data_IF_254202073715
#
_entry.id   IF_254202073715
#
_cell.length_a   1.000
_cell.length_b   1.000
_cell.length_c   1.000
_cell.angle_alpha   90.00
_cell.angle_beta   90.00
_cell.angle_gamma   90.00
#
_symmetry.space_group_name_H-M   'P 1'
#
loop_
_entity.id
_entity.type
_entity.pdbx_description
1 polymer ?
#
# COMPACT_ATOMS: atom_id res chain seq x y z
N UNK A 1 -17.28 -9.41 -24.68
CA UNK A 1 -15.63 -10.57 -24.42
C UNK A 1 -15.62 -9.68 -23.32
N UNK A 2 -15.34 -11.21 -22.13
CA UNK A 2 -14.94 -10.77 -20.42
C UNK A 2 -13.33 -10.36 -20.51
N UNK A 3 -12.92 -9.13 -19.68
CA UNK A 3 -12.24 -8.76 -19.57
C UNK A 3 -10.83 -9.73 -19.27
N UNK A 4 -11.52 -10.70 -18.07
CA UNK A 4 -10.89 -12.06 -17.38
C UNK A 4 -9.87 -12.66 -18.69
N UNK A 5 -10.04 -12.66 -20.12
CA UNK A 5 -9.67 -13.58 -21.35
C UNK A 5 -7.96 -13.10 -21.58
N UNK A 6 -7.56 -11.80 -21.11
CA UNK A 6 -6.51 -10.78 -21.14
C UNK A 6 -5.64 -10.81 -19.37
N UNK A 7 -5.96 -11.56 -18.61
CA UNK A 7 -5.02 -11.93 -17.27
C UNK A 7 -4.10 -12.54 -17.86
N UNK A 8 -2.89 -12.55 -17.00
CA UNK A 8 -2.14 -13.51 -17.11
C UNK A 8 -1.78 -15.10 -17.26
N UNK A 9 -2.57 -15.62 -15.96
CA UNK A 9 -3.52 -16.81 -15.75
C UNK A 9 -4.41 -17.23 -16.98
N UNK A 10 -5.08 -16.76 -17.46
CA UNK A 10 -5.90 -16.80 -18.66
C UNK A 10 -5.13 -16.72 -19.85
N UNK A 11 -3.49 -16.20 -20.24
CA UNK A 11 -2.93 -16.31 -21.30
C UNK A 11 -2.12 -17.29 -21.38
N UNK A 12 -2.02 -17.94 -20.36
CA UNK A 12 -1.27 -19.50 -19.90
C UNK A 12 0.08 -18.58 -19.31
N UNK A 13 0.25 -17.25 -18.81
CA UNK A 13 1.88 -16.59 -18.62
C UNK A 13 1.80 -16.56 -17.11
N UNK A 14 2.76 -17.06 -16.26
CA UNK A 14 3.40 -16.54 -14.73
C UNK A 14 4.28 -15.40 -14.51
N UNK A 15 4.44 -14.59 -15.50
CA UNK A 15 4.86 -13.30 -15.57
C UNK A 15 3.88 -11.68 -15.16
N UNK A 16 3.74 -10.74 -14.86
CA UNK A 16 2.85 -9.90 -14.26
C UNK A 16 3.18 -8.78 -15.79
N UNK A 17 3.50 -9.18 -16.53
CA UNK A 17 3.34 -8.28 -17.82
C UNK A 17 2.01 -8.29 -18.57
N UNK A 18 1.31 -9.10 -18.54
CA UNK A 18 -0.20 -8.66 -19.43
C UNK A 18 -1.11 -8.17 -18.54
N UNK A 19 -0.96 -8.17 -16.93
CA UNK A 19 -1.59 -7.53 -16.00
C UNK A 19 -1.38 -6.26 -15.84
N UNK A 20 -0.37 -5.31 -16.24
CA UNK A 20 0.09 -4.29 -16.33
C UNK A 20 -0.02 -3.72 -17.35
N UNK A 21 0.24 -4.43 -18.34
CA UNK A 21 -0.85 -3.68 -19.79
C UNK A 21 -1.86 -3.31 -19.69
N UNK A 22 -2.86 -4.51 -19.14
CA UNK A 22 -4.17 -4.51 -18.84
C UNK A 22 -4.76 -3.16 -18.25
N UNK A 23 -3.89 -3.23 -17.59
CA UNK A 23 -4.30 -2.10 -16.09
C UNK A 23 -4.00 -0.78 -17.01
N UNK A 24 -2.98 -0.06 -17.42
CA UNK A 24 -2.39 0.58 -18.45
C UNK A 24 -3.51 1.38 -19.68
N UNK A 25 -4.59 0.42 -20.57
CA UNK A 25 -5.15 0.32 -21.56
C UNK A 25 -6.54 0.28 -20.21
N UNK A 26 -6.87 -0.06 -19.58
CA UNK A 26 -7.99 0.27 -18.74
C UNK A 26 -8.20 1.91 -18.26
N UNK A 27 -6.77 2.05 -17.46
CA UNK A 27 -6.59 3.16 -16.73
C UNK A 27 -6.93 4.15 -17.72
N UNK A 28 -6.41 4.25 -19.38
CA UNK A 28 -6.25 5.60 -20.24
C UNK A 28 -7.58 5.27 -20.52
N UNK A 29 -8.24 4.63 -20.81
CA UNK A 29 -9.73 4.19 -21.47
C UNK A 29 -10.86 4.70 -20.45
N UNK A 30 -10.47 5.04 -19.07
CA UNK A 30 -11.63 5.02 -17.84
C UNK A 30 -12.33 4.27 -17.71
N UNK A 31 -11.81 2.78 -18.10
CA UNK A 31 -13.23 1.65 -18.58
C UNK A 31 -13.70 1.56 -17.37
N UNK A 32 -14.45 1.74 -16.58
CA UNK A 32 -15.29 1.45 -15.10
C UNK A 32 -16.07 0.68 -15.46
N UNK A 33 -16.72 -0.40 -16.51
CA UNK A 33 -17.22 -1.68 -16.89
C UNK A 33 -15.87 -2.66 -16.61
N UNK A 34 -15.07 -2.58 -17.56
CA UNK A 34 -14.01 -3.39 -17.16
C UNK A 34 -13.28 -3.87 -15.75
N UNK A 35 -13.31 -2.31 -14.89
CA UNK A 35 -12.70 -2.40 -13.59
C UNK A 35 -13.73 -2.66 -12.81
N UNK A 36 -15.34 -3.09 -12.82
CA UNK A 36 -16.10 -3.38 -11.70
C UNK A 36 -15.81 -5.14 -12.32
N UNK A 37 -15.72 -5.69 -12.90
CA UNK A 37 -15.40 -6.77 -13.48
C UNK A 37 -14.22 -7.56 -12.90
N UNK A 38 -13.36 -6.92 -13.03
CA UNK A 38 -11.75 -7.29 -12.01
C UNK A 38 -12.25 -7.50 -10.71
N UNK A 39 -13.09 -6.42 -10.37
CA UNK A 39 -13.00 -6.11 -8.75
C UNK A 39 -14.60 -7.08 -8.04
N UNK A 40 -14.99 -7.70 -8.99
CA UNK A 40 -15.98 -8.75 -8.51
C UNK A 40 -15.36 -10.18 -8.49
N UNK A 41 -14.43 -10.35 -9.40
CA UNK A 41 -13.45 -11.64 -9.88
C UNK A 41 -12.77 -11.60 -8.81
N UNK A 42 -12.49 -10.99 -7.79
CA UNK A 42 -11.68 -10.54 -6.50
C UNK A 42 -12.17 -12.09 -5.61
N UNK A 43 -13.41 -12.62 -5.50
CA UNK A 43 -13.99 -13.74 -5.16
C UNK A 43 -13.84 -14.73 -5.87
N UNK A 44 -13.81 -15.24 -7.16
CA UNK A 44 -14.07 -16.38 -7.95
C UNK A 44 -13.22 -17.39 -7.31
N UNK A 45 -13.74 -18.41 -7.68
CA UNK A 45 -13.04 -19.69 -7.49
C UNK A 45 -11.96 -19.84 -7.82
N UNK A 46 -11.27 -19.42 -9.18
CA UNK A 46 -9.97 -19.44 -9.45
C UNK A 46 -9.12 -18.63 -8.43
N UNK A 47 -8.26 -19.26 -7.80
CA UNK A 47 -7.02 -18.22 -6.85
C UNK A 47 -5.93 -17.31 -7.97
N UNK A 48 -6.09 -18.19 -9.22
CA UNK A 48 -5.24 -17.36 -10.16
C UNK A 48 -5.68 -16.33 -10.49
N UNK A 49 -6.90 -16.27 -11.33
CA UNK A 49 -7.73 -15.08 -10.64
C UNK A 49 -8.07 -14.07 -10.18
N UNK A 50 -8.56 -14.78 -9.04
CA UNK A 50 -8.62 -13.66 -7.84
C UNK A 50 -6.68 -12.64 -7.40
N UNK A 51 -5.85 -13.61 -7.68
CA UNK A 51 -4.11 -13.04 -7.57
C UNK A 51 -4.22 -11.81 -9.17
N UNK A 52 -4.54 -11.95 -10.11
CA UNK A 52 -4.78 -11.26 -11.18
C UNK A 52 -5.25 -9.95 -11.06
N UNK A 53 -6.60 -10.49 -10.94
CA UNK A 53 -7.64 -9.39 -10.61
C UNK A 53 -7.25 -8.51 -9.46
N UNK A 54 -7.15 -8.77 -8.32
CA UNK A 54 -6.05 -7.55 -7.43
C UNK A 54 -4.57 -7.06 -8.42
N UNK A 55 -3.89 -7.53 -8.87
CA UNK A 55 -2.57 -7.13 -9.74
C UNK A 55 -3.28 -6.56 -10.03
N UNK A 56 -4.15 -6.46 -11.23
CA UNK A 56 -4.54 -5.31 -11.91
C UNK A 56 -4.93 -4.44 -11.29
N UNK A 57 -6.02 -4.38 -10.81
CA UNK A 57 -6.74 -3.36 -9.91
C UNK A 57 -5.92 -2.46 -9.37
N UNK A 58 -4.67 -2.97 -8.35
CA UNK A 58 -3.12 -2.12 -7.76
C UNK A 58 -2.82 -1.43 -8.50
N UNK A 59 -2.52 -1.98 -9.50
CA UNK A 59 -1.77 -0.95 -10.98
C UNK A 59 -2.33 -0.16 -11.97
N UNK A 60 -3.79 -0.32 -11.71
CA UNK A 60 -4.76 0.99 -12.23
C UNK A 60 -4.57 2.14 -11.38
N UNK A 61 -4.36 1.61 -9.94
CA UNK A 61 -4.58 2.58 -9.07
C UNK A 61 -3.50 3.23 -8.87
N UNK A 62 -2.18 2.33 -9.17
CA UNK A 62 -0.78 3.47 -9.44
C UNK A 62 -0.63 4.54 -10.91
N UNK A 63 -1.67 4.24 -11.82
CA UNK A 63 -1.97 5.35 -12.87
C UNK A 63 -2.88 6.77 -12.44
N UNK A 64 -4.02 5.91 -11.68
CA UNK A 64 -4.86 6.68 -11.94
C UNK A 64 -6.29 6.54 -10.30
N UNK A 65 -5.48 6.61 -9.08
CA UNK A 65 -5.99 6.33 -8.17
C UNK A 65 -7.75 6.30 -7.86
N UNK A 66 -8.03 7.09 -8.24
CA UNK A 66 -9.71 7.27 -8.34
C UNK A 66 -10.56 6.31 -9.43
N UNK A 67 -10.01 5.82 -9.82
CA UNK A 67 -10.95 4.55 -10.59
C UNK A 67 -11.09 3.34 -9.85
N UNK A 68 -9.93 3.34 -8.80
CA UNK A 68 -9.91 1.91 -7.68
C UNK A 68 -10.81 2.54 -6.39
N UNK A 69 -10.66 3.48 -6.02
CA UNK A 69 -11.37 4.52 -5.15
C UNK A 69 -12.58 3.60 -4.42
N UNK A 70 -13.80 3.43 -5.09
CA UNK A 70 -15.07 3.16 -4.75
C UNK A 70 -14.52 1.72 -4.26
N UNK A 71 -13.69 0.89 -4.25
CA UNK A 71 -13.56 -0.47 -3.88
C UNK A 71 -12.92 -0.69 -2.53
N UNK A 72 -12.95 -0.11 -1.82
CA UNK A 72 -11.40 0.65 -0.27
C UNK A 72 -12.57 -1.09 0.26
N UNK A 73 -13.78 -1.17 0.75
CA UNK A 73 -14.24 -1.94 1.56
C UNK A 73 -13.75 -3.71 1.01
N UNK A 74 -13.66 -3.68 -0.42
CA UNK A 74 -13.62 -5.30 -1.22
C UNK A 74 -11.81 -5.38 -0.80
N UNK A 75 -11.17 -4.56 -0.69
CA UNK A 75 -9.53 -4.77 -0.56
C UNK A 75 -9.92 -4.80 1.30
N UNK A 76 -10.06 -4.30 2.12
CA UNK A 76 -10.54 -4.04 3.25
C UNK A 76 -11.02 -5.87 3.64
N UNK A 77 -11.98 -6.75 2.63
CA UNK A 77 -12.59 -7.47 2.83
C UNK A 77 -11.12 -8.51 2.73
N UNK A 78 -10.14 -7.95 1.84
CA UNK A 78 -9.36 -9.42 1.26
C UNK A 78 -8.07 -9.20 2.49
N UNK A 79 -7.95 -9.28 3.63
CA UNK A 79 -6.87 -8.44 4.49
C UNK A 79 -7.88 -9.48 5.40
N UNK A 80 -8.76 -9.82 5.38
CA UNK A 80 -9.24 -11.43 6.11
C UNK A 80 -8.67 -12.91 5.38
N UNK A 81 -8.32 -12.72 3.85
CA UNK A 81 -8.02 -13.84 3.40
C UNK A 81 -6.52 -15.28 3.66
N UNK A 82 -7.11 -16.19 3.71
CA UNK A 82 -5.62 -16.99 4.11
C UNK A 82 -4.75 -17.20 2.84
N UNK A 83 -5.39 -16.48 1.73
CA UNK A 83 -4.29 -16.40 0.51
C UNK A 83 -3.51 -14.96 1.08
N UNK A 84 -2.25 -15.23 1.20
CA UNK A 84 -1.30 -14.06 1.33
C UNK A 84 -0.90 -12.92 -0.08
N UNK A 85 -0.91 -13.57 -1.00
CA UNK A 85 -1.17 -13.08 -2.29
C UNK A 85 -2.56 -11.93 -2.31
N UNK A 86 -3.36 -11.79 -2.16
CA UNK A 86 -4.79 -11.63 -1.95
C UNK A 86 -4.66 -10.44 -0.17
N UNK A 87 -3.71 -10.68 0.54
CA UNK A 87 -3.43 -10.00 1.72
C UNK A 87 -2.68 -8.66 1.49
N UNK A 88 -1.42 -8.84 0.90
CA UNK A 88 -0.92 -7.84 0.33
C UNK A 88 -1.36 -6.94 -0.86
N UNK A 89 -1.99 -7.62 -1.68
CA UNK A 89 -2.43 -7.61 -2.82
C UNK A 89 -3.33 -6.16 -2.70
N UNK A 90 -4.42 -6.38 -1.50
CA UNK A 90 -5.40 -5.72 -0.88
C UNK A 90 -5.21 -4.40 -0.19
N UNK A 91 -3.74 -4.83 0.52
CA UNK A 91 -3.13 -3.60 1.58
C UNK A 91 -2.18 -2.76 -0.18
N UNK A 92 -1.71 -3.15 -0.80
CA UNK A 92 -1.30 -2.20 -2.04
C UNK A 92 -2.01 -1.44 -2.33
N UNK A 93 -3.58 -1.83 -2.89
CA UNK A 93 -4.60 -1.30 -3.27
C UNK A 93 -5.14 -0.62 -2.36
N UNK A 94 -5.48 -0.66 -1.37
CA UNK A 94 -5.36 0.52 0.15
C UNK A 94 -4.41 1.39 0.51
N UNK A 95 -3.38 1.30 -0.26
CA UNK A 95 -2.44 2.78 -0.24
C UNK A 95 -2.38 3.36 -1.60
N UNK A 96 -2.53 2.65 -2.17
CA UNK A 96 -3.17 3.46 -3.76
C UNK A 96 -4.41 4.09 -3.22
N UNK A 97 -5.78 3.62 -3.43
CA UNK A 97 -6.70 4.26 -3.07
C UNK A 97 -6.76 5.16 -1.94
N UNK A 98 -5.88 5.30 -1.22
CA UNK A 98 -5.79 6.53 -0.10
C UNK A 98 -5.81 8.13 -0.73
N UNK A 99 -5.10 7.77 -1.65
CA UNK A 99 -4.64 9.05 -2.30
C UNK A 99 -6.33 9.93 -2.79
N UNK A 100 -7.21 8.74 -3.12
CA UNK A 100 -7.96 9.57 -3.58
C UNK A 100 -9.59 9.58 -2.95
N UNK A 101 -9.42 8.54 -2.15
CA UNK A 101 -10.32 7.97 -0.91
C UNK A 101 -10.06 7.82 0.22
N UNK A 102 -9.05 8.89 1.10
CA UNK A 102 -8.77 8.70 2.49
C UNK A 102 -9.90 8.25 3.52
N UNK A 103 -10.74 8.76 3.26
CA UNK A 103 -11.35 8.74 4.70
C UNK A 103 -12.02 7.28 4.50
N UNK A 104 -12.52 6.60 3.19
CA UNK A 104 -12.76 5.19 3.55
C UNK A 104 -11.83 4.06 4.17
N UNK A 105 -10.67 4.63 3.49
CA UNK A 105 -9.43 4.18 4.26
C UNK A 105 -9.36 4.19 5.87
N UNK A 106 -9.32 5.64 6.27
CA UNK A 106 -9.52 5.78 7.41
C UNK A 106 -10.64 5.50 8.46
N UNK A 107 -11.86 4.71 7.82
CA UNK A 107 -12.74 4.17 8.26
C UNK A 107 -12.36 2.82 9.20
N UNK A 108 -11.10 1.90 8.18
CA UNK A 108 -11.03 0.99 8.34
C UNK A 108 -9.75 0.56 8.81
N UNK A 109 -9.22 1.62 9.31
CA UNK A 109 -7.99 1.55 10.29
C UNK A 109 -7.38 0.60 11.10
N UNK A 110 -8.63 0.19 11.86
CA UNK A 110 -8.45 -0.95 13.38
C UNK A 110 -7.99 -2.40 12.02
N UNK A 111 -8.29 -2.67 10.75
CA UNK A 111 -8.30 -3.54 9.81
C UNK A 111 -7.12 -3.60 9.26
N UNK A 112 -6.62 -2.60 9.07
CA UNK A 112 -5.55 -2.47 8.92
C UNK A 112 -4.36 -2.61 9.54
N UNK A 113 -4.40 -2.08 10.43
CA UNK A 113 -3.33 -2.33 11.82
C UNK A 113 -3.29 -3.64 12.29
N UNK A 114 -4.27 -4.30 12.54
CA UNK A 114 -4.59 -6.14 12.82
C UNK A 114 -3.87 -6.66 11.76
N UNK A 115 -4.41 -6.46 10.54
CA UNK A 115 -3.66 -7.40 9.48
C UNK A 115 -1.96 -7.14 8.89
N UNK A 116 -1.52 -5.82 9.65
CA UNK A 116 0.20 -5.40 9.51
C UNK A 116 0.41 -6.38 10.72
N UNK A 117 -0.10 -6.34 12.28
CA UNK A 117 0.29 -7.40 13.29
C UNK A 117 0.43 -8.92 12.83
N UNK A 118 -0.56 -9.52 12.21
CA UNK A 118 -0.24 -10.88 11.33
C UNK A 118 0.22 -10.94 10.59
N UNK A 119 0.54 -10.19 9.98
CA UNK A 119 0.73 -9.97 8.52
C UNK A 119 2.22 -10.66 7.95
N UNK A 120 2.40 -11.01 6.77
CA UNK A 120 3.72 -11.00 6.12
C UNK A 120 5.06 -9.82 6.19
N UNK A 121 6.00 -10.41 5.60
CA UNK A 121 6.79 -8.81 5.52
C UNK A 121 6.27 -8.17 4.35
N UNK A 122 5.99 -8.83 3.35
CA UNK A 122 5.34 -7.62 2.39
C UNK A 122 3.60 -7.38 2.87
N UNK A 123 3.29 -7.57 3.16
CA UNK A 123 1.70 -7.18 4.31
C UNK A 123 2.43 -5.86 5.12
N UNK A 124 3.38 -6.04 5.97
CA UNK A 124 3.61 -5.17 6.94
C UNK A 124 4.34 -3.66 6.39
N UNK A 125 5.17 -4.10 4.99
CA UNK A 125 5.90 -3.34 4.13
C UNK A 125 4.61 -2.02 3.66
N UNK A 126 3.47 -2.75 3.40
CA UNK A 126 2.58 -2.24 2.31
C UNK A 126 1.94 -1.60 3.12
N UNK A 127 1.55 -1.92 4.36
CA UNK A 127 0.74 -1.46 5.44
C UNK A 127 1.22 -0.27 5.83
N UNK A 128 2.80 -0.04 6.10
CA UNK A 128 3.22 1.28 6.98
C UNK A 128 3.18 2.11 5.18
N UNK A 129 3.09 1.81 4.20
CA UNK A 129 2.71 2.77 3.04
C UNK A 129 1.52 3.08 2.98
N UNK A 130 0.36 2.19 3.48
CA UNK A 130 -1.38 2.75 2.68
C UNK A 130 -1.35 3.72 4.52
N UNK A 131 -0.71 3.52 5.28
CA UNK A 131 -1.07 4.01 6.87
C UNK A 131 -0.50 5.23 6.45
N UNK A 132 1.02 5.57 6.15
CA UNK A 132 1.65 6.75 6.05
C UNK A 132 0.49 7.76 4.74
N UNK A 133 0.27 7.00 4.08
CA UNK A 133 -0.66 7.89 2.34
C UNK A 133 -2.18 8.02 3.47
N UNK A 134 -2.60 7.50 3.81
CA UNK A 134 -3.82 8.11 5.27
C UNK A 134 -3.80 9.36 5.42
N UNK A 135 -2.49 9.22 6.18
CA UNK A 135 -1.64 10.30 7.10
C UNK A 135 -1.48 11.25 6.69
N UNK A 136 -1.00 11.58 5.07
CA UNK A 136 -0.97 12.52 4.68
C UNK A 136 -2.06 13.51 4.01
N UNK A 137 -3.31 12.85 4.00
CA UNK A 137 -4.40 13.39 3.65
C UNK A 137 -5.11 14.49 4.54
N UNK A 138 -4.94 14.12 5.73
CA UNK A 138 -5.16 15.58 6.98
C UNK A 138 -4.89 15.23 7.87
N UNK A 139 -4.65 16.55 9.10
CA UNK A 139 -4.19 17.17 10.45
C UNK A 139 -4.96 15.79 11.46
N UNK A 140 -6.08 15.41 11.21
CA UNK A 140 -6.92 14.97 11.62
C UNK A 140 -6.69 13.40 11.49
N UNK A 141 -6.47 13.01 10.25
CA UNK A 141 -5.48 11.36 9.85
C UNK A 141 -4.30 11.01 10.61
N UNK A 142 -3.70 12.27 10.34
CA UNK A 142 -2.02 12.57 10.74
C UNK A 142 -2.21 12.12 12.31
N UNK A 143 -2.90 13.13 13.34
CA UNK A 143 -2.95 12.79 14.51
C UNK A 143 -3.23 11.35 15.04
N UNK A 144 -3.65 10.42 14.49
CA UNK A 144 -4.72 9.29 14.65
C UNK A 144 -3.19 8.03 14.28
N UNK A 145 -2.83 8.20 12.88
CA UNK A 145 -1.43 7.31 12.39
C UNK A 145 -0.59 7.57 12.86
N UNK A 146 0.07 8.97 13.10
CA UNK A 146 1.72 9.05 12.67
C UNK A 146 2.28 8.59 14.19
N UNK A 147 1.50 8.45 15.35
CA UNK A 147 1.82 7.91 16.47
C UNK A 147 2.30 6.70 16.39
N UNK A 148 1.23 6.22 15.65
CA UNK A 148 1.61 4.18 15.77
C UNK A 148 2.51 4.06 14.44
N UNK A 149 2.47 4.61 13.67
CA UNK A 149 3.78 4.77 12.41
C UNK A 149 5.40 4.85 13.36
N UNK A 150 5.59 6.31 14.01
CA UNK A 150 6.48 6.27 15.17
C UNK A 150 6.68 5.09 15.91
N UNK A 151 5.87 4.70 16.33
CA UNK A 151 6.45 3.52 17.63
C UNK A 151 6.64 2.13 16.64
N UNK A 152 6.48 2.40 15.34
CA UNK A 152 6.38 0.86 14.63
C UNK A 152 7.97 0.97 14.27
N UNK A 153 9.09 2.37 13.97
CA UNK A 153 9.73 2.75 13.15
C UNK A 153 11.07 2.58 14.45
N UNK A 154 10.35 2.49 15.84
CA UNK A 154 11.38 1.76 17.22
C UNK A 154 11.84 1.19 17.05
N UNK A 155 10.50 0.22 16.90
CA UNK A 155 11.06 -1.42 17.20
C UNK A 155 10.70 -2.44 16.04
N UNK A 156 10.51 -1.73 14.72
CA UNK A 156 10.88 -2.69 13.60
C UNK A 156 12.25 -3.49 13.60
N UNK A 157 12.26 -4.44 12.64
CA UNK A 157 13.73 -5.19 13.06
C UNK A 157 15.01 -3.94 11.92
N UNK A 158 15.47 -4.11 12.03
CA UNK A 158 17.00 -3.11 11.47
C UNK A 158 16.98 -3.14 10.10
N UNK A 159 17.04 -4.04 9.34
CA UNK A 159 16.78 -4.00 8.44
C UNK A 159 15.60 -3.51 7.35
N UNK A 160 14.37 -3.53 8.42
CA UNK A 160 13.54 -2.90 7.49
C UNK A 160 13.32 -1.15 7.80
N UNK A 161 14.25 -0.66 8.88
CA UNK A 161 14.21 0.90 8.90
C UNK A 161 14.14 2.05 7.98
N UNK A 162 14.72 1.21 7.05
CA UNK A 162 15.45 2.59 6.04
C UNK A 162 14.02 2.33 4.91
N UNK A 163 13.50 1.20 4.30
CA UNK A 163 12.54 0.98 4.01
C UNK A 163 11.36 1.82 4.36
N UNK A 164 11.09 1.10 5.63
CA UNK A 164 9.40 1.62 6.37
C UNK A 164 9.89 3.26 6.39
N UNK A 165 10.85 4.03 7.09
CA UNK A 165 11.00 5.14 7.08
C UNK A 165 11.01 6.24 5.56
N UNK A 166 10.98 6.11 4.66
CA UNK A 166 10.83 6.22 3.28
C UNK A 166 9.27 5.78 2.94
N UNK A 167 8.64 4.79 3.81
CA UNK A 167 7.16 4.74 3.17
C UNK A 167 6.53 6.00 4.11
N UNK A 168 7.05 6.00 5.23
CA UNK A 168 6.48 7.09 6.59
C UNK A 168 6.60 8.43 5.98
N UNK A 169 7.40 8.54 5.16
CA UNK A 169 7.92 9.87 4.98
C UNK A 169 6.84 10.73 4.28
N UNK A 170 5.69 10.52 3.71
CA UNK A 170 4.68 10.96 3.02
C UNK A 170 3.72 11.49 4.58
N UNK A 171 3.89 11.16 5.49
CA UNK A 171 3.24 11.58 6.93
C UNK A 171 3.67 12.16 7.48
N UNK A 172 5.08 12.73 7.01
CA UNK A 172 6.11 13.77 8.31
C UNK A 172 5.38 14.84 7.50
N UNK A 173 5.59 15.54 8.23
CA UNK A 173 4.83 17.42 8.58
C UNK A 173 5.99 18.46 9.08
N UNK A 174 5.78 19.66 9.09
CA UNK A 174 6.53 20.65 10.39
C UNK A 174 6.32 20.11 11.54
N UNK A 175 4.99 19.85 11.82
CA UNK A 175 4.30 20.22 13.10
C UNK A 175 5.10 18.53 13.62
N UNK A 176 5.82 17.31 13.05
CA UNK A 176 5.74 16.17 13.96
C UNK A 176 7.05 16.05 13.20
N UNK A 177 7.87 16.14 12.43
CA UNK A 177 9.14 15.73 12.22
C UNK A 177 10.44 16.11 13.32
N UNK A 178 9.77 16.62 14.83
CA UNK A 178 10.66 16.58 15.77
C UNK A 178 10.62 15.76 16.54
N UNK A 179 9.13 14.75 16.19
CA UNK A 179 9.41 13.47 17.14
C UNK A 179 9.95 12.30 15.96
N UNK A 180 10.40 12.38 14.43
CA UNK A 180 10.52 11.63 13.51
C UNK A 180 12.11 11.75 13.70
N UNK A 181 12.50 12.63 13.64
CA UNK A 181 13.87 12.61 13.54
C UNK A 181 14.77 11.84 13.93
N UNK A 182 14.73 12.27 15.70
CA UNK A 182 15.37 11.60 16.73
C UNK A 182 15.06 10.12 16.71
N UNK A 183 14.09 9.69 16.22
CA UNK A 183 13.69 8.13 16.47
C UNK A 183 14.46 7.40 14.78
N UNK A 184 14.64 8.01 13.75
CA UNK A 184 15.70 8.10 12.87
C UNK A 184 17.28 7.98 13.03
N UNK A 185 17.45 8.65 14.15
CA UNK A 185 18.94 9.18 14.11
C UNK A 185 19.36 7.93 15.49
N UNK A 186 18.73 7.73 16.17
CA UNK A 186 18.75 6.72 17.28
C UNK A 186 19.05 5.05 16.42
N UNK A 187 17.83 5.23 15.65
CA UNK A 187 17.93 3.82 14.78
C UNK A 187 19.27 3.85 13.44
N UNK A 188 20.03 5.04 13.74
CA UNK A 188 20.75 5.02 12.64
C UNK A 188 22.03 4.21 13.19
N UNK A 189 21.58 3.92 14.27
CA UNK A 189 23.32 2.81 15.21
C UNK A 189 22.61 1.36 15.28
N UNK A 190 21.70 1.21 14.46
CA UNK A 190 21.65 -0.83 14.42
C UNK A 190 22.12 -0.94 12.59
N UNK A 191 22.13 0.47 11.89
CA UNK A 191 22.71 0.49 10.68
C UNK A 191 23.84 0.35 10.15
N UNK A 192 23.87 -0.16 8.87
CA UNK A 192 25.36 0.39 7.59
C UNK A 192 25.26 0.40 6.44
N UNK A 193 26.22 0.71 5.93
CA UNK A 193 25.99 0.86 4.41
C UNK A 193 25.26 1.11 3.83
N UNK A 194 24.76 1.10 2.72
CA UNK A 194 23.43 1.41 1.89
C UNK A 194 21.94 1.72 2.81
N UNK A 195 22.19 1.02 3.79
CA UNK A 195 20.48 1.10 4.69
C UNK A 195 20.92 2.42 5.50
N UNK A 196 22.13 2.85 6.44
CA UNK A 196 22.81 4.09 6.77
C UNK A 196 22.39 5.34 5.62
N UNK A 197 22.88 4.93 4.61
CA UNK A 197 22.76 6.13 3.61
C UNK A 197 21.13 6.22 3.17
N UNK A 198 20.42 4.96 3.23
CA UNK A 198 19.12 5.87 3.29
C UNK A 198 18.54 6.35 3.99
N UNK A 199 18.84 6.20 5.22
CA UNK A 199 18.14 6.73 6.51
C UNK A 199 18.38 8.18 6.64
N UNK A 200 19.63 8.45 6.61
CA UNK A 200 20.44 9.44 6.31
C UNK A 200 19.63 10.82 4.95
N UNK A 201 19.34 10.04 3.83
CA UNK A 201 18.63 10.93 3.32
C UNK A 201 16.89 11.10 3.63
N UNK A 202 16.60 10.38 4.59
CA UNK A 202 15.25 10.31 4.51
C UNK A 202 15.53 11.45 5.43
N UNK A 203 16.21 11.54 6.55
CA UNK A 203 16.36 12.88 7.77
C UNK A 203 16.55 13.95 7.24
N UNK A 204 17.26 14.29 5.80
CA UNK A 204 17.50 15.47 5.46
C UNK A 204 16.09 15.99 4.36
N UNK A 205 15.47 14.79 3.44
CA UNK A 205 14.24 15.19 3.49
C UNK A 205 13.05 15.48 4.35
N UNK A 206 12.75 14.95 5.11
CA UNK A 206 12.24 15.61 6.78
C UNK A 206 12.14 16.92 7.25
N UNK A 207 13.90 17.16 6.91
CA UNK A 207 14.52 18.47 7.94
C UNK A 207 13.97 19.51 6.84
N UNK A 208 13.54 19.25 5.78
CA UNK A 208 13.74 19.77 4.43
C UNK A 208 11.56 20.63 4.37
N UNK A 209 10.86 19.97 5.73
CA UNK A 209 9.60 19.58 6.05
C UNK A 209 8.89 20.47 6.71
#
# INVERSE_FOLDING_TARGET
MSILNRLACSLGRRDEIPNQELARDLAARRDNVSIRELAENLWAKDKNIQADCVKTLYEIGYIEPALIAGYVEDFVKLLKSRNNRLVWGGMIALGVAAKANPDAVFKNLDAIKKAKESGSVITVDNAVAALAQTAAASRKYNAAIFPYLLEHLKTCRPKEVPQHSEKTLPAVTASNKADFIPVLEKRMEDLSGGGLARVKKVIKQAQAR
#
